data_IF_686816241723
#
_entry.id   IF_686816241723
#
_cell.length_a   1.000
_cell.length_b   1.000
_cell.length_c   1.000
_cell.angle_alpha   90.00
_cell.angle_beta   90.00
_cell.angle_gamma   90.00
#
_symmetry.space_group_name_H-M   'P 1'
#
loop_
_entity.id
_entity.type
_entity.pdbx_description
1 polymer ?
#
# COMPACT_ATOMS: atom_id res chain seq x y z
N UNK A 1 -21.03 -28.18 10.75
CA UNK A 1 -19.93 -28.95 11.12
C UNK A 1 -19.68 -29.60 10.24
N UNK A 2 -18.25 -29.89 9.79
CA UNK A 2 -17.87 -30.64 9.01
C UNK A 2 -17.59 -31.92 9.12
N UNK A 3 -18.06 -32.66 8.27
CA UNK A 3 -18.16 -34.12 7.76
C UNK A 3 -17.13 -34.73 8.53
N UNK A 4 -15.61 -34.24 8.53
CA UNK A 4 -14.56 -35.11 8.64
C UNK A 4 -14.84 -34.97 10.76
N UNK A 5 -15.36 -33.85 11.00
CA UNK A 5 -15.27 -33.37 12.51
C UNK A 5 -16.37 -34.49 12.86
N UNK A 6 -17.59 -34.39 12.71
CA UNK A 6 -18.33 -35.77 12.85
C UNK A 6 -17.61 -36.81 13.41
N UNK A 7 -17.15 -37.69 12.47
CA UNK A 7 -16.49 -38.89 12.59
C UNK A 7 -15.52 -39.06 13.11
N UNK A 8 -14.72 -37.65 13.70
CA UNK A 8 -13.68 -38.49 14.50
C UNK A 8 -14.27 -37.87 15.76
N UNK A 9 -15.50 -37.85 15.86
CA UNK A 9 -16.14 -37.16 17.77
C UNK A 9 -17.11 -38.75 17.50
N UNK A 10 -17.51 -39.68 16.66
CA UNK A 10 -17.92 -40.22 16.72
C UNK A 10 -17.05 -41.64 16.75
N UNK A 11 -16.25 -41.30 16.62
CA UNK A 11 -14.59 -42.82 16.83
C UNK A 11 -14.78 -43.32 18.24
N UNK A 12 -14.65 -44.88 18.31
CA UNK A 12 -14.77 -44.94 20.08
C UNK A 12 -13.19 -45.07 20.12
N UNK A 13 -12.97 -44.39 21.42
CA UNK A 13 -11.37 -43.73 21.81
C UNK A 13 -11.47 -42.92 23.04
N UNK A 14 -10.04 -42.54 23.65
CA UNK A 14 -9.92 -41.68 24.36
C UNK A 14 -10.18 -39.97 24.20
N UNK A 15 -10.51 -39.25 25.04
CA UNK A 15 -10.43 -37.71 24.87
C UNK A 15 -9.48 -37.07 24.31
N UNK A 16 -8.20 -37.61 24.41
CA UNK A 16 -7.05 -36.90 24.30
C UNK A 16 -6.85 -37.66 22.68
N UNK A 17 -7.25 -38.59 22.21
CA UNK A 17 -6.68 -39.02 20.60
C UNK A 17 -7.59 -38.76 20.13
N UNK A 18 -9.00 -38.10 20.33
CA UNK A 18 -10.11 -37.62 19.46
C UNK A 18 -9.23 -35.72 19.85
N UNK A 19 -8.53 -35.30 20.92
CA UNK A 19 -8.26 -34.03 20.65
C UNK A 19 -6.82 -33.82 19.77
N UNK A 20 -5.92 -34.76 20.01
CA UNK A 20 -4.87 -34.72 18.85
C UNK A 20 -5.66 -34.69 17.23
N UNK A 21 -6.54 -35.65 16.57
CA UNK A 21 -6.89 -35.83 15.41
C UNK A 21 -7.53 -34.09 15.08
N UNK A 22 -8.19 -33.38 15.90
CA UNK A 22 -8.50 -32.39 15.65
C UNK A 22 -7.72 -31.25 15.98
N UNK A 23 -7.30 -31.00 16.24
CA UNK A 23 -5.16 -30.40 16.48
C UNK A 23 -5.02 -30.29 15.25
N UNK A 24 -4.42 -31.83 14.52
CA UNK A 24 -4.46 -31.67 13.39
C UNK A 24 -4.70 -31.33 12.29
N UNK A 25 -6.22 -31.29 12.38
CA UNK A 25 -7.05 -30.89 11.66
C UNK A 25 -7.35 -29.37 11.55
N UNK A 26 -6.81 -29.22 12.63
CA UNK A 26 -6.79 -27.34 12.70
C UNK A 26 -7.90 -26.88 13.27
N UNK A 27 -8.39 -27.07 14.13
CA UNK A 27 -9.46 -26.70 14.99
C UNK A 27 -8.73 -25.63 16.24
N UNK A 28 -9.32 -24.91 16.56
CA UNK A 28 -8.45 -24.17 17.80
C UNK A 28 -8.83 -25.00 19.15
N UNK A 29 -7.82 -24.62 20.19
CA UNK A 29 -8.36 -24.69 21.85
C UNK A 29 -9.79 -24.73 21.99
N UNK A 30 -10.31 -23.66 21.86
CA UNK A 30 -11.64 -23.19 22.02
C UNK A 30 -12.64 -24.58 21.48
N UNK A 31 -12.95 -24.25 20.13
CA UNK A 31 -13.54 -25.17 19.80
C UNK A 31 -13.12 -26.64 19.58
N UNK A 32 -12.23 -27.03 20.30
CA UNK A 32 -12.50 -28.47 20.40
C UNK A 32 -12.78 -28.49 22.17
N UNK A 33 -12.43 -27.84 22.69
CA UNK A 33 -12.83 -27.85 24.28
C UNK A 33 -14.35 -27.69 24.20
N UNK A 34 -15.33 -26.65 23.71
CA UNK A 34 -16.92 -26.94 23.86
C UNK A 34 -17.13 -28.38 22.67
N UNK A 35 -16.49 -28.98 21.83
CA UNK A 35 -16.61 -30.51 21.36
C UNK A 35 -16.01 -31.41 21.90
N UNK A 36 -15.44 -31.80 23.22
CA UNK A 36 -14.84 -32.84 23.53
C UNK A 36 -14.70 -32.85 24.89
N UNK A 37 -14.26 -31.78 25.54
CA UNK A 37 -14.24 -31.37 27.03
C UNK A 37 -15.34 -30.63 27.78
N UNK A 38 -16.36 -30.63 27.22
CA UNK A 38 -17.15 -29.52 28.35
C UNK A 38 -16.78 -27.86 28.37
N UNK A 39 -16.26 -27.18 27.55
CA UNK A 39 -15.43 -26.12 28.03
C UNK A 39 -13.88 -25.96 28.57
N UNK A 40 -13.73 -27.40 29.22
CA UNK A 40 -12.24 -27.46 29.82
C UNK A 40 -10.73 -27.18 28.45
N UNK A 41 -10.37 -26.16 28.97
CA UNK A 41 -9.42 -25.39 28.02
C UNK A 41 -8.22 -26.17 28.20
N UNK A 42 -7.94 -26.02 29.92
CA UNK A 42 -6.80 -26.64 30.07
C UNK A 42 -6.43 -27.97 29.74
N UNK A 43 -7.40 -28.83 29.54
CA UNK A 43 -7.19 -29.89 29.03
C UNK A 43 -6.70 -30.18 27.79
N UNK A 44 -7.38 -29.42 26.88
CA UNK A 44 -6.82 -28.99 25.34
C UNK A 44 -5.24 -28.84 25.22
N UNK A 45 -4.84 -27.78 26.18
CA UNK A 45 -4.11 -27.12 25.76
C UNK A 45 -2.34 -27.76 26.22
N UNK A 46 -2.67 -29.12 27.41
CA UNK A 46 -1.69 -30.15 27.81
C UNK A 46 -1.79 -30.98 26.81
N UNK A 47 -2.70 -31.27 25.85
CA UNK A 47 -2.23 -32.18 25.14
C UNK A 47 -1.81 -31.59 23.58
N UNK A 48 -2.22 -30.77 23.71
CA UNK A 48 -1.65 -30.11 22.37
C UNK A 48 0.26 -29.18 22.77
N UNK A 49 0.29 -29.11 23.73
CA UNK A 49 1.78 -28.79 24.15
C UNK A 49 2.23 -30.42 24.39
N UNK A 50 2.12 -31.56 25.07
CA UNK A 50 2.75 -32.37 24.67
C UNK A 50 2.65 -33.16 23.24
N UNK A 51 1.58 -33.05 22.12
CA UNK A 51 1.96 -32.91 21.60
C UNK A 51 2.97 -31.98 20.79
N UNK A 52 2.96 -31.21 20.64
CA UNK A 52 4.17 -29.78 20.14
C UNK A 52 5.65 -30.61 20.68
N UNK A 53 6.02 -31.07 22.09
CA UNK A 53 7.39 -31.42 23.02
C UNK A 53 7.47 -33.07 22.20
N UNK A 54 6.36 -33.82 21.73
CA UNK A 54 6.61 -34.68 20.63
C UNK A 54 7.02 -34.86 18.99
N UNK A 55 6.83 -33.46 18.82
CA UNK A 55 7.33 -33.37 17.34
C UNK A 55 6.13 -33.53 16.49
N UNK A 56 4.85 -33.93 17.17
CA UNK A 56 3.77 -34.70 16.10
C UNK A 56 2.99 -33.25 15.45
N UNK A 57 3.28 -32.28 15.62
CA UNK A 57 2.48 -31.06 15.24
C UNK A 57 3.32 -30.71 14.25
N UNK A 58 2.31 -30.18 12.96
CA UNK A 58 3.43 -29.53 12.16
C UNK A 58 4.00 -28.39 12.45
N UNK A 59 5.45 -28.14 12.05
CA UNK A 59 6.78 -27.39 12.23
C UNK A 59 5.71 -25.85 12.17
N UNK A 60 5.72 -24.88 12.90
CA UNK A 60 4.67 -24.02 12.83
C UNK A 60 3.99 -23.43 11.63
N UNK A 61 2.95 -23.74 11.00
CA UNK A 61 1.99 -23.06 10.20
C UNK A 61 2.04 -21.77 10.90
N UNK A 62 2.70 -21.08 10.87
CA UNK A 62 2.25 -19.40 11.06
C UNK A 62 1.29 -19.45 10.82
N UNK A 63 0.20 -18.87 11.61
CA UNK A 63 -1.01 -18.88 11.97
C UNK A 63 -0.97 -18.31 10.81
N UNK A 64 -1.98 -18.91 9.41
CA UNK A 64 -2.51 -17.92 8.23
C UNK A 64 -4.37 -17.83 8.94
N UNK A 65 -3.93 -16.19 9.40
CA UNK A 65 -4.48 -15.49 9.56
C UNK A 65 -5.33 -15.97 8.45
N UNK A 66 -6.43 -16.67 8.51
CA UNK A 66 -7.61 -16.54 7.00
C UNK A 66 -7.98 -15.04 6.96
N UNK A 67 -6.90 -13.88 6.81
CA UNK A 67 -7.31 -13.08 6.03
C UNK A 67 -8.20 -13.51 4.80
N UNK A 68 -9.72 -12.67 5.49
CA UNK A 68 -10.80 -12.59 4.06
C UNK A 68 -10.31 -12.57 2.99
N UNK A 69 -10.26 -13.35 1.81
CA UNK A 69 -10.04 -12.74 0.30
C UNK A 69 -10.11 -11.85 0.26
N UNK A 70 -9.07 -11.01 0.48
CA UNK A 70 -9.09 -9.86 0.26
C UNK A 70 -9.61 -9.01 -1.18
N UNK A 71 -10.74 -8.39 -1.58
CA UNK A 71 -10.28 -8.06 -3.13
C UNK A 71 -9.75 -6.66 -3.32
N UNK A 72 -8.93 -7.12 -4.10
CA UNK A 72 -7.46 -6.63 -4.73
C UNK A 72 -8.08 -6.18 -6.13
N UNK A 73 -9.34 -5.90 -6.44
CA UNK A 73 -9.78 -4.90 -7.77
C UNK A 73 -9.87 -3.65 -7.61
N UNK A 74 -9.08 -3.36 -8.53
CA UNK A 74 -8.91 -1.79 -8.76
C UNK A 74 -9.85 -0.92 -8.67
N UNK A 75 -10.59 -0.64 -7.68
CA UNK A 75 -11.94 0.52 -7.50
C UNK A 75 -11.79 1.60 -6.59
N UNK A 76 -10.65 2.35 -6.24
CA UNK A 76 -10.21 3.34 -5.49
C UNK A 76 -10.17 4.30 -5.91
N UNK A 77 -10.82 5.54 -5.65
CA UNK A 77 -10.42 6.90 -6.02
C UNK A 77 -9.17 7.50 -5.64
N UNK A 78 -8.35 8.06 -6.96
CA UNK A 78 -7.16 8.78 -6.77
C UNK A 78 -6.88 9.53 -7.31
N UNK A 79 -5.57 10.09 -6.59
CA UNK A 79 -5.47 11.42 -7.89
C UNK A 79 -3.78 11.43 -7.81
N UNK A 80 -3.33 11.89 -8.97
CA UNK A 80 -1.80 12.12 -9.05
C UNK A 80 -1.27 13.53 -9.81
N UNK A 81 -0.21 14.06 -9.20
CA UNK A 81 0.72 15.15 -9.49
C UNK A 81 2.11 14.87 -10.04
N UNK A 82 1.88 14.95 -11.33
CA UNK A 82 2.75 14.78 -12.07
C UNK A 82 3.91 15.96 -12.60
N UNK A 83 5.00 15.46 -12.00
CA UNK A 83 6.10 17.09 -11.84
C UNK A 83 7.00 17.36 -13.38
N UNK A 84 7.47 17.66 -14.12
CA UNK A 84 7.90 17.27 -15.15
C UNK A 84 8.75 18.16 -16.11
N UNK A 85 9.06 18.62 -17.14
CA UNK A 85 9.38 19.97 -17.78
C UNK A 85 9.80 19.55 -19.12
N UNK A 86 10.12 20.70 -19.95
CA UNK A 86 10.40 20.50 -21.50
C UNK A 86 9.25 20.86 -22.36
N UNK A 87 8.21 21.39 -22.11
CA UNK A 87 7.11 21.22 -22.71
C UNK A 87 6.43 22.96 -21.99
N UNK A 88 6.30 24.01 -23.04
CA UNK A 88 5.47 24.98 -22.86
C UNK A 88 3.78 24.36 -21.78
N UNK A 89 3.49 25.41 -20.87
CA UNK A 89 1.83 24.82 -20.61
C UNK A 89 0.97 24.87 -21.79
N UNK A 90 1.01 26.16 -22.57
CA UNK A 90 0.39 26.45 -24.00
C UNK A 90 0.44 24.66 -24.64
N UNK A 91 1.29 24.74 -24.83
CA UNK A 91 1.09 23.96 -25.97
C UNK A 91 0.73 22.38 -25.05
N UNK A 92 1.46 22.19 -24.25
CA UNK A 92 0.65 20.97 -23.53
C UNK A 92 -0.84 20.94 -22.78
N UNK A 93 -1.20 22.05 -22.62
CA UNK A 93 -3.15 22.35 -22.57
C UNK A 93 -3.51 21.89 -24.35
N UNK A 94 -2.80 22.61 -25.37
CA UNK A 94 -3.52 22.34 -26.38
C UNK A 94 -3.86 20.89 -26.62
N UNK A 95 -2.54 19.96 -26.75
CA UNK A 95 -2.45 18.95 -27.18
C UNK A 95 -3.32 17.82 -26.07
N UNK A 96 -3.31 18.41 -24.82
CA UNK A 96 -4.01 17.37 -23.75
C UNK A 96 -5.92 17.48 -24.42
N UNK A 97 -6.01 18.73 -24.78
CA UNK A 97 -7.39 18.96 -25.03
C UNK A 97 -7.73 18.49 -26.18
N UNK A 98 -6.79 18.45 -27.29
CA UNK A 98 -6.78 17.34 -28.85
C UNK A 98 -6.95 16.01 -28.50
N UNK A 99 -6.53 15.54 -27.49
CA UNK A 99 -6.62 14.28 -26.71
C UNK A 99 -7.58 13.99 -25.80
N UNK A 100 -8.61 14.79 -26.29
CA UNK A 100 -9.86 14.48 -25.40
C UNK A 100 -10.09 15.09 -23.99
N UNK A 101 -8.63 15.45 -23.14
CA UNK A 101 -8.66 15.43 -21.69
C UNK A 101 -8.77 16.88 -21.39
N UNK A 102 -10.06 16.90 -20.40
CA UNK A 102 -10.22 18.57 -20.15
C UNK A 102 -9.26 19.42 -19.04
N UNK A 103 -8.61 20.34 -19.48
CA UNK A 103 -7.32 20.69 -18.75
C UNK A 103 -7.73 22.53 -18.91
N UNK A 104 -6.70 22.94 -17.83
CA UNK A 104 -6.62 24.32 -17.88
C UNK A 104 -5.03 24.64 -17.20
N UNK A 105 -4.94 25.41 -17.53
CA UNK A 105 -3.64 26.21 -16.92
C UNK A 105 -4.05 26.86 -15.75
N UNK A 106 -3.21 27.47 -15.11
CA UNK A 106 -3.53 27.76 -13.56
C UNK A 106 -2.23 28.23 -12.51
N UNK A 107 -2.70 29.56 -11.97
CA UNK A 107 -1.54 30.07 -11.24
C UNK A 107 -1.84 28.74 -10.12
N UNK A 108 -0.28 28.93 -9.44
CA UNK A 108 0.20 27.90 -8.18
C UNK A 108 -1.15 27.94 -7.25
N UNK A 109 -2.02 26.97 -7.33
CA UNK A 109 -2.99 26.51 -6.17
C UNK A 109 -2.91 25.31 -5.47
N UNK A 110 -3.44 24.58 -4.34
CA UNK A 110 -4.01 23.72 -4.15
C UNK A 110 -5.61 23.27 -4.57
N UNK A 111 -6.67 23.95 -5.04
CA UNK A 111 -7.74 24.15 -4.96
C UNK A 111 -7.98 22.64 -6.29
N UNK A 112 -9.04 21.76 -5.24
CA UNK A 112 -9.44 20.41 -6.07
C UNK A 112 -10.40 21.14 -7.42
N UNK A 113 -10.05 20.18 -8.47
CA UNK A 113 -11.03 20.73 -9.44
C UNK A 113 -11.20 19.39 -10.06
N UNK A 114 -12.47 19.32 -11.37
CA UNK A 114 -13.53 18.20 -12.19
C UNK A 114 -12.61 17.67 -13.18
N UNK A 115 -11.56 18.62 -13.71
CA UNK A 115 -10.22 18.44 -14.62
C UNK A 115 -9.24 18.77 -14.33
N UNK A 116 -8.40 18.32 -15.56
CA UNK A 116 -6.62 18.49 -15.05
C UNK A 116 -6.27 19.98 -15.02
N UNK A 117 -5.13 19.88 -14.54
CA UNK A 117 -5.01 21.08 -14.40
C UNK A 117 -3.43 21.16 -14.45
N UNK A 118 -2.90 22.27 -15.17
CA UNK A 118 -1.35 22.57 -15.22
C UNK A 118 -0.78 23.81 -14.10
N UNK A 119 -0.15 23.52 -13.24
CA UNK A 119 0.17 24.77 -12.53
C UNK A 119 1.71 24.89 -12.20
N UNK A 120 2.28 25.67 -11.43
CA UNK A 120 3.44 26.39 -11.88
C UNK A 120 4.18 25.56 -10.01
N UNK A 121 5.71 24.82 -10.21
CA UNK A 121 6.07 24.68 -9.21
C UNK A 121 7.45 25.05 -9.44
N UNK A 122 7.63 26.09 -8.19
CA UNK A 122 9.54 26.69 -7.93
C UNK A 122 10.14 25.65 -7.53
N UNK A 123 10.23 24.74 -7.06
CA UNK A 123 10.95 23.61 -6.56
C UNK A 123 11.58 22.99 -7.82
N UNK A 124 11.14 22.41 -9.00
CA UNK A 124 11.50 22.23 -10.13
C UNK A 124 12.86 23.25 -10.78
N UNK A 125 13.22 22.24 -11.96
CA UNK A 125 14.94 22.62 -12.03
C UNK A 125 14.25 21.92 -13.83
N UNK A 126 14.64 22.99 -15.06
CA UNK A 126 14.56 22.74 -15.99
C UNK A 126 14.01 23.94 -16.87
N UNK A 127 14.02 23.90 -18.42
CA UNK A 127 13.10 25.00 -18.94
C UNK A 127 11.39 24.43 -19.02
N UNK A 128 10.31 25.24 -18.79
CA UNK A 128 9.31 25.15 -19.03
C UNK A 128 8.97 23.81 -17.89
N UNK A 129 9.29 24.34 -16.69
CA UNK A 129 8.27 23.28 -15.85
C UNK A 129 7.15 23.28 -15.28
N UNK A 130 6.75 22.23 -14.62
CA UNK A 130 5.08 22.10 -14.99
C UNK A 130 4.64 21.31 -13.81
N UNK A 131 3.45 20.89 -12.70
CA UNK A 131 2.97 19.98 -12.12
C UNK A 131 1.92 20.04 -13.16
N UNK A 132 1.12 18.91 -13.57
CA UNK A 132 0.03 18.43 -13.81
C UNK A 132 -0.58 17.35 -13.02
N UNK A 133 -1.47 17.92 -12.46
CA UNK A 133 -2.29 17.63 -11.17
C UNK A 133 -4.04 17.17 -11.66
N UNK A 134 -4.15 15.73 -11.73
CA UNK A 134 -5.68 15.11 -12.06
C UNK A 134 -6.41 15.50 -11.12
N UNK A 135 -8.19 15.55 -11.91
CA UNK A 135 -9.49 15.35 -10.85
C UNK A 135 -9.01 14.04 -10.31
N UNK A 136 -10.48 13.67 -9.57
CA UNK A 136 -10.30 12.40 -9.04
C UNK A 136 -10.41 11.33 -9.91
N UNK A 137 -9.59 10.37 -10.03
CA UNK A 137 -9.71 9.41 -11.10
C UNK A 137 -10.06 8.47 -10.30
N UNK A 138 -11.17 7.45 -11.01
CA UNK A 138 -11.63 6.17 -10.01
C UNK A 138 -10.85 4.64 -11.05
N UNK A 139 -10.44 3.61 -10.18
CA UNK A 139 -10.38 2.67 -10.53
C UNK A 139 -9.81 2.28 -11.83
N UNK A 140 -9.87 1.33 -12.60
CA UNK A 140 -9.71 0.88 -13.83
C UNK A 140 -10.21 2.33 -15.09
N UNK A 141 -11.30 2.85 -15.24
CA UNK A 141 -10.93 3.45 -16.23
C UNK A 141 -10.38 4.99 -15.66
N UNK A 142 -10.09 5.28 -14.39
CA UNK A 142 -9.15 6.11 -14.20
C UNK A 142 -7.73 6.12 -14.40
N UNK A 143 -7.26 4.66 -14.70
CA UNK A 143 -5.96 4.14 -15.15
C UNK A 143 -6.04 4.55 -16.64
N UNK A 144 -7.16 4.15 -17.57
CA UNK A 144 -7.04 3.94 -18.97
C UNK A 144 -7.02 5.82 -19.04
N UNK A 145 -7.80 6.97 -18.37
CA UNK A 145 -7.57 7.78 -18.99
C UNK A 145 -5.78 8.70 -18.27
N UNK A 146 -5.12 8.34 -17.27
CA UNK A 146 -3.58 8.57 -17.16
C UNK A 146 -3.14 7.81 -17.88
N UNK A 147 -3.40 6.73 -18.89
CA UNK A 147 -2.67 6.15 -20.25
C UNK A 147 -2.88 7.58 -20.95
N UNK A 148 -3.52 7.52 -21.57
CA UNK A 148 -3.90 8.79 -22.19
C UNK A 148 -3.31 9.92 -21.92
N UNK A 149 -3.19 10.23 -20.93
CA UNK A 149 -2.18 11.61 -20.52
C UNK A 149 -0.68 11.51 -20.71
N UNK A 150 -0.44 10.09 -20.19
CA UNK A 150 0.87 9.65 -20.46
C UNK A 150 1.75 9.27 -21.95
N UNK A 151 0.65 8.69 -23.07
CA UNK A 151 0.70 9.13 -24.22
C UNK A 151 0.89 10.27 -24.74
N UNK A 152 0.09 11.37 -24.35
CA UNK A 152 0.18 12.93 -24.62
C UNK A 152 1.61 13.63 -24.12
N UNK A 153 2.07 13.14 -22.63
CA UNK A 153 2.62 13.39 -22.40
C UNK A 153 4.46 13.44 -23.45
N UNK A 154 4.21 12.39 -23.55
CA UNK A 154 5.64 11.67 -25.02
C UNK A 154 5.46 12.57 -25.72
N UNK A 155 4.36 12.14 -26.07
CA UNK A 155 4.44 12.91 -27.49
C UNK A 155 4.87 14.12 -27.57
N UNK A 156 4.57 14.97 -26.58
CA UNK A 156 4.88 16.41 -26.36
C UNK A 156 6.57 16.85 -26.20
N UNK A 157 7.15 15.41 -26.20
CA UNK A 157 8.95 15.48 -25.81
C UNK A 157 8.91 15.86 -24.12
N UNK A 158 7.74 15.46 -23.14
CA UNK A 158 8.28 15.90 -22.09
C UNK A 158 8.90 15.38 -21.25
N UNK A 159 9.86 16.24 -20.31
CA UNK A 159 11.39 15.39 -19.47
C UNK A 159 10.82 15.10 -18.11
N UNK A 160 11.61 14.58 -17.59
CA UNK A 160 11.67 14.44 -16.26
C UNK A 160 13.38 14.43 -15.81
N UNK A 161 13.23 15.17 -14.61
CA UNK A 161 14.96 14.66 -13.97
C UNK A 161 15.16 14.31 -12.22
N UNK A 162 16.05 14.67 -11.30
CA UNK A 162 16.50 14.31 -10.07
C UNK A 162 14.92 15.37 -9.29
N UNK A 163 14.87 16.44 -9.74
CA UNK A 163 14.15 17.40 -9.03
C UNK A 163 12.51 16.88 -8.99
N UNK A 164 12.10 16.54 -9.78
CA UNK A 164 10.71 15.66 -10.55
C UNK A 164 10.12 14.59 -9.87
N UNK A 165 9.04 14.70 -8.79
CA UNK A 165 8.41 13.39 -8.23
C UNK A 165 7.32 12.97 -9.21
N UNK A 166 6.67 11.98 -8.59
CA UNK A 166 5.04 11.54 -8.78
C UNK A 166 4.60 11.47 -7.30
N UNK A 167 3.74 12.33 -7.43
CA UNK A 167 3.04 12.29 -5.80
C UNK A 167 1.54 11.15 -6.25
N UNK A 168 0.96 10.44 -5.35
CA UNK A 168 -0.47 9.77 -5.44
C UNK A 168 -1.14 9.83 -4.23
N UNK A 169 -2.11 10.74 -4.59
CA UNK A 169 -3.39 10.56 -3.41
C UNK A 169 -4.30 9.33 -3.41
N UNK A 170 -4.73 8.62 -2.61
CA UNK A 170 -5.90 7.81 -2.60
C UNK A 170 -6.41 8.50 -1.73
N UNK A 171 -7.82 8.18 -2.07
CA UNK A 171 -9.09 7.99 -1.03
C UNK A 171 -8.72 7.36 0.05
N UNK A 172 -9.17 8.13 1.24
CA UNK A 172 -8.93 7.64 2.83
C UNK A 172 -10.32 7.29 3.77
N UNK A 173 -11.32 8.67 3.05
CA UNK A 173 -12.62 8.70 3.49
C UNK A 173 -13.16 6.83 4.17
N UNK A 174 -12.55 5.89 3.76
CA UNK A 174 -13.21 4.93 4.22
C UNK A 174 -12.29 4.12 5.47
N UNK A 175 -10.73 5.00 5.86
CA UNK A 175 -10.08 4.40 6.94
C UNK A 175 -10.58 4.48 7.99
N UNK A 176 -10.53 3.68 8.92
CA UNK A 176 -10.68 3.38 10.36
C UNK A 176 -8.94 3.64 10.78
N UNK A 177 -9.37 4.41 12.33
CA UNK A 177 -7.79 4.31 13.02
C UNK A 177 -6.58 3.51 12.93
N UNK A 178 -7.57 1.97 12.57
CA UNK A 178 -6.85 0.85 12.88
C UNK A 178 -6.12 0.75 11.22
N UNK A 179 -6.72 1.23 10.11
CA UNK A 179 -5.95 1.05 9.11
C UNK A 179 -5.48 2.11 8.55
N UNK A 180 -5.30 2.94 9.35
CA UNK A 180 -4.34 4.15 9.17
C UNK A 180 -2.96 3.95 9.78
N UNK A 181 -3.15 3.26 10.85
CA UNK A 181 -1.89 2.43 11.78
C UNK A 181 -1.25 1.19 11.40
N UNK A 182 -2.12 0.71 10.62
CA UNK A 182 -1.60 -0.76 9.94
C UNK A 182 -0.58 -0.01 8.77
N UNK A 183 -1.39 0.65 7.95
CA UNK A 183 -0.82 1.34 6.83
C UNK A 183 0.62 1.88 6.96
N UNK A 184 0.74 2.70 8.00
CA UNK A 184 1.88 3.77 8.37
C UNK A 184 3.12 2.39 8.74
N UNK A 185 2.68 1.16 9.39
CA UNK A 185 3.70 0.53 9.74
C UNK A 185 3.99 -0.37 8.46
N UNK A 186 2.92 -0.71 7.87
CA UNK A 186 3.69 -1.72 6.64
C UNK A 186 4.36 -0.86 5.58
N UNK A 187 4.42 0.65 5.73
CA UNK A 187 4.90 1.46 4.73
C UNK A 187 6.10 1.38 5.20
N UNK A 188 6.16 1.82 6.50
CA UNK A 188 7.08 2.00 7.53
C UNK A 188 8.57 0.95 7.35
N UNK A 189 7.72 -0.46 7.65
CA UNK A 189 8.59 -1.98 7.70
C UNK A 189 8.71 -1.96 5.97
N UNK A 190 8.28 -1.83 5.09
CA UNK A 190 8.28 -2.32 4.02
C UNK A 190 9.40 -1.14 3.36
N UNK A 191 9.89 0.17 3.77
CA UNK A 191 10.52 1.34 3.57
C UNK A 191 12.14 0.92 3.18
N UNK A 192 12.65 0.03 3.53
CA UNK A 192 13.58 -0.58 2.84
C UNK A 192 14.27 -1.16 1.36
N UNK A 193 12.78 -2.03 1.06
CA UNK A 193 12.48 -2.84 0.30
C UNK A 193 12.15 -1.96 -1.06
N UNK A 194 11.34 -0.83 -0.57
CA UNK A 194 11.12 -0.38 -1.21
C UNK A 194 11.85 0.98 -2.06
N UNK A 195 12.62 1.23 -1.50
CA UNK A 195 13.58 2.18 -1.25
C UNK A 195 14.90 1.47 -2.55
N UNK A 196 15.04 0.01 -2.50
CA UNK A 196 15.69 -0.74 -3.50
C UNK A 196 15.13 -0.59 -5.11
N UNK A 197 13.75 -0.04 -5.29
CA UNK A 197 13.38 -0.44 -6.48
C UNK A 197 13.05 1.51 -6.96
N UNK A 198 13.35 2.46 -6.00
CA UNK A 198 13.63 4.03 -6.35
C UNK A 198 14.83 4.62 -6.45
N UNK A 199 14.80 5.35 -7.21
CA UNK A 199 16.69 5.87 -7.36
C UNK A 199 16.86 6.48 -6.65
N UNK A 200 18.30 6.68 -5.83
CA UNK A 200 18.52 6.88 -4.81
C UNK A 200 18.46 8.72 -4.47
N UNK A 201 18.37 9.41 -5.36
CA UNK A 201 17.41 10.74 -4.81
C UNK A 201 16.00 10.65 -3.85
N UNK A 202 15.68 9.31 -3.80
CA UNK A 202 14.21 8.98 -3.53
C UNK A 202 14.37 8.08 -2.28
N UNK A 203 15.67 7.32 -1.73
CA UNK A 203 15.80 6.32 -0.87
C UNK A 203 16.19 7.35 0.36
N UNK A 204 15.73 6.61 1.70
CA UNK A 204 16.37 7.22 3.19
C UNK A 204 15.59 8.72 2.82
N UNK A 205 16.37 9.45 3.96
CA UNK A 205 16.18 10.76 3.74
C UNK A 205 17.09 11.27 2.71
N UNK A 206 17.65 10.93 1.74
CA UNK A 206 18.16 11.93 0.38
C UNK A 206 16.90 13.19 -0.11
N UNK A 207 16.12 13.19 0.19
CA UNK A 207 15.01 14.02 -0.67
C UNK A 207 14.23 15.04 1.02
N UNK A 208 14.44 16.24 1.13
CA UNK A 208 13.72 16.62 1.95
C UNK A 208 12.29 16.70 1.95
N UNK A 209 12.07 16.82 0.75
CA UNK A 209 10.14 16.81 -0.17
C UNK A 209 9.44 15.69 0.09
N UNK A 210 10.27 14.45 0.23
CA UNK A 210 9.61 12.98 1.15
C UNK A 210 10.69 12.66 2.43
N UNK A 211 10.46 12.86 3.20
CA UNK A 211 11.45 12.16 4.48
C UNK A 211 11.32 11.04 4.41
N UNK A 212 11.60 10.16 5.11
CA UNK A 212 11.56 8.65 5.69
C UNK A 212 10.13 8.04 6.77
N UNK A 213 9.76 7.60 7.16
CA UNK A 213 8.77 7.06 8.46
C UNK A 213 9.49 6.17 9.42
N UNK A 214 10.77 6.37 9.31
CA UNK A 214 11.32 4.98 9.88
C UNK A 214 12.13 5.68 11.28
N UNK A 215 12.09 6.96 11.36
CA UNK A 215 12.42 7.47 12.95
C UNK A 215 11.04 7.61 14.54
N UNK A 216 10.21 7.19 13.75
CA UNK A 216 8.94 7.47 14.38
C UNK A 216 8.44 6.01 15.23
N UNK A 217 8.59 6.03 16.13
CA UNK A 217 8.23 4.35 17.09
C UNK A 217 7.00 3.98 16.60
N UNK A 218 6.68 2.44 16.45
CA UNK A 218 5.69 1.21 16.17
C UNK A 218 4.96 1.54 17.22
N UNK A 219 5.30 1.63 18.36
CA UNK A 219 4.59 2.08 19.67
C UNK A 219 3.29 3.28 19.55
N UNK A 220 4.10 4.73 19.21
CA UNK A 220 3.47 5.91 18.94
C UNK A 220 2.52 5.64 17.69
N UNK A 221 2.61 5.26 16.71
CA UNK A 221 1.56 5.02 15.59
C UNK A 221 1.07 4.29 16.01
N UNK A 222 0.81 2.74 16.87
CA UNK A 222 -0.12 2.01 16.97
C UNK A 222 -1.01 2.79 18.46
N UNK A 223 -0.51 3.33 19.37
CA UNK A 223 -1.16 4.27 20.49
C UNK A 223 -2.36 5.06 20.42
N UNK A 224 -2.04 5.79 19.05
CA UNK A 224 -2.34 6.33 18.18
C UNK A 224 -4.51 6.53 18.09
N UNK A 225 -4.70 7.39 18.98
CA UNK A 225 -6.50 7.01 18.63
C UNK A 225 -7.11 7.61 17.86
N UNK A 226 -6.77 8.75 17.39
CA UNK A 226 -7.68 9.43 16.17
C UNK A 226 -6.50 9.58 15.05
N UNK A 227 -6.92 10.33 13.83
CA UNK A 227 -6.24 10.80 12.79
C UNK A 227 -5.52 12.03 13.19
N UNK A 228 -6.05 12.93 13.90
CA UNK A 228 -5.32 14.24 14.22
C UNK A 228 -3.81 13.85 15.23
N UNK A 229 -4.01 12.78 16.28
CA UNK A 229 -2.83 11.74 16.88
C UNK A 229 -1.65 11.81 16.03
N UNK A 230 -2.48 11.16 14.48
CA UNK A 230 -1.34 10.87 14.04
C UNK A 230 -0.78 11.73 12.97
N UNK A 231 -1.79 13.12 12.54
CA UNK A 231 -1.48 13.88 11.67
C UNK A 231 -0.45 14.95 13.05
N UNK A 232 -0.49 14.66 14.35
CA UNK A 232 0.42 15.71 14.90
C UNK A 232 1.46 14.53 15.38
N UNK A 233 2.05 13.59 15.15
CA UNK A 233 3.48 12.72 15.01
C UNK A 233 4.25 12.55 13.91
N UNK A 234 3.52 13.23 12.68
CA UNK A 234 4.40 13.89 11.61
C UNK A 234 4.21 15.39 11.11
N UNK A 235 5.41 15.89 11.69
CA UNK A 235 5.47 17.29 11.63
C UNK A 235 5.17 18.18 10.45
N UNK A 236 5.49 17.66 9.41
CA UNK A 236 5.34 18.31 7.90
C UNK A 236 5.00 17.65 6.76
N UNK A 237 4.15 18.25 6.17
CA UNK A 237 3.79 17.54 4.52
C UNK A 237 4.93 16.77 4.12
N UNK A 238 6.10 16.46 4.45
CA UNK A 238 7.22 16.40 3.56
C UNK A 238 7.80 15.00 3.50
N UNK A 239 7.01 14.18 3.71
CA UNK A 239 6.82 12.43 4.53
C UNK A 239 6.74 11.78 3.34
N UNK A 240 7.50 10.45 3.14
CA UNK A 240 6.76 9.71 2.06
C UNK A 240 5.67 9.30 1.97
N UNK A 241 4.66 9.37 3.28
CA UNK A 241 3.37 8.94 3.23
C UNK A 241 3.24 10.21 4.22
N UNK A 242 2.19 10.99 3.31
CA UNK A 242 1.92 12.23 4.05
C UNK A 242 0.34 12.31 4.62
N UNK A 243 -0.07 12.27 5.75
CA UNK A 243 -1.31 12.41 6.44
C UNK A 243 -1.91 14.23 6.61
N UNK A 244 -1.11 14.56 5.95
CA UNK A 244 -1.77 16.62 6.24
C UNK A 244 -2.63 16.61 5.58
N UNK A 245 -2.56 15.74 4.09
CA UNK A 245 -3.52 15.55 2.43
C UNK A 245 -4.84 15.56 3.25
N UNK A 246 -4.89 14.33 4.21
CA UNK A 246 -6.25 14.38 4.78
C UNK A 246 -7.63 15.31 5.01
N UNK A 247 -6.66 16.30 5.31
CA UNK A 247 -7.10 17.16 6.15
C UNK A 247 -8.16 18.69 5.29
N UNK A 248 -7.12 18.32 3.94
CA UNK A 248 -7.68 19.13 3.01
C UNK A 248 -8.35 18.45 1.46
N UNK A 249 -8.32 17.03 1.12
CA UNK A 249 -8.69 16.19 0.16
C UNK A 249 -9.12 15.06 0.79
N UNK A 250 -9.29 14.36 2.15
CA UNK A 250 -9.44 13.20 2.27
C UNK A 250 -8.96 11.90 1.71
N UNK A 251 -7.91 12.43 1.43
CA UNK A 251 -6.70 11.46 1.08
C UNK A 251 -5.47 11.16 1.79
N UNK A 252 -4.89 9.91 1.58
CA UNK A 252 -3.52 10.02 1.77
C UNK A 252 -2.54 10.15 0.44
N UNK A 253 -1.31 11.23 1.01
CA UNK A 253 -0.63 11.12 -0.50
C UNK A 253 0.93 10.37 -0.05
N UNK A 254 1.42 9.52 -1.03
CA UNK A 254 2.17 8.74 -1.51
C UNK A 254 3.40 10.08 -2.09
N UNK A 255 4.49 10.06 -1.51
CA UNK A 255 5.42 11.57 -2.44
C UNK A 255 6.59 10.87 -2.59
N UNK A 256 6.95 9.16 -2.32
CA UNK A 256 7.91 8.29 -2.44
C UNK A 256 8.65 8.71 -4.04
N UNK A 257 7.77 8.17 -4.91
CA UNK A 257 8.27 7.87 -6.38
C UNK A 257 9.07 9.15 -7.10
N UNK A 258 9.82 8.90 -7.78
CA UNK A 258 10.51 9.60 -8.95
C UNK A 258 9.65 10.20 -9.56
N UNK A 259 10.01 11.14 -10.31
CA UNK A 259 9.34 11.67 -11.63
C UNK A 259 8.94 10.47 -12.52
N UNK A 260 8.43 10.64 -13.13
CA UNK A 260 8.06 10.16 -14.27
C UNK A 260 6.81 10.58 -15.34
N UNK A 261 7.05 9.40 -17.08
CA UNK A 261 5.84 10.37 -17.75
C UNK A 261 5.45 8.58 -18.06
N UNK A 262 6.03 7.35 -18.01
CA UNK A 262 5.79 6.13 -18.19
C UNK A 262 4.49 5.33 -17.24
N UNK A 263 3.58 5.56 -18.08
CA UNK A 263 2.38 4.59 -17.91
C UNK A 263 2.54 3.36 -16.61
N UNK A 264 2.95 3.02 -17.56
CA UNK A 264 3.61 1.39 -16.72
C UNK A 264 4.55 1.50 -15.36
N UNK A 265 4.99 2.44 -15.17
CA UNK A 265 5.51 2.61 -13.84
C UNK A 265 4.41 3.57 -12.70
N UNK A 266 3.59 4.37 -13.80
CA UNK A 266 2.55 4.67 -12.75
C UNK A 266 1.36 3.66 -12.40
N UNK A 267 0.86 2.95 -13.15
CA UNK A 267 0.25 2.42 -13.08
C UNK A 267 0.83 0.92 -11.56
N UNK A 268 1.58 0.41 -12.03
CA UNK A 268 2.28 -0.51 -11.06
C UNK A 268 2.41 0.12 -9.75
N UNK A 269 2.77 1.43 -9.27
CA UNK A 269 2.92 2.22 -8.35
C UNK A 269 1.10 2.69 -7.58
N UNK A 270 0.75 3.21 -8.59
CA UNK A 270 -0.91 3.14 -7.79
C UNK A 270 -1.77 1.88 -7.36
N UNK A 271 -1.21 0.68 -8.12
CA UNK A 271 -1.56 -0.55 -8.10
C UNK A 271 -0.80 -1.05 -6.59
N UNK A 272 -0.22 -0.76 -6.21
CA UNK A 272 1.07 -1.15 -5.19
C UNK A 272 0.65 -0.67 -3.97
N UNK A 273 0.58 0.63 -3.97
CA UNK A 273 -0.28 1.40 -3.01
C UNK A 273 -1.50 1.16 -2.58
N UNK A 274 -2.78 0.87 -3.78
CA UNK A 274 -4.01 0.32 -3.44
C UNK A 274 -4.36 -0.94 -2.61
N UNK A 275 -3.33 -1.63 -2.74
CA UNK A 275 -2.67 -3.23 -2.88
C UNK A 275 -2.47 -3.19 -1.45
N UNK A 276 -1.38 -2.12 -0.79
CA UNK A 276 -1.02 -1.65 0.96
C UNK A 276 -2.27 -1.46 1.45
N UNK A 277 -3.04 -0.54 0.96
CA UNK A 277 -4.04 0.23 1.93
C UNK A 277 -5.34 -1.16 1.90
N UNK A 278 -5.32 -1.75 1.01
CA UNK A 278 -6.26 -3.30 1.05
C UNK A 278 -5.94 -3.90 2.06
N UNK A 279 -4.92 -4.20 2.15
CA UNK A 279 -4.51 -4.99 3.02
C UNK A 279 -4.02 -4.22 4.62
N UNK A 280 -3.87 -2.95 4.43
CA UNK A 280 -3.35 -2.51 5.79
C UNK A 280 -5.33 -2.10 6.47
N UNK A 281 -5.99 -2.48 5.77
CA UNK A 281 -7.61 -2.78 6.25
C UNK A 281 -7.62 -3.90 7.34
N UNK A 282 -6.78 -4.82 7.22
CA UNK A 282 -6.77 -5.99 8.10
C UNK A 282 -5.59 -6.63 8.92
N UNK A 283 -4.34 -6.20 8.66
CA UNK A 283 -3.51 -6.07 9.36
C UNK A 283 -1.95 -5.16 8.94
N UNK A 284 -0.98 -5.17 9.52
CA UNK A 284 0.55 -4.66 9.09
C UNK A 284 1.71 -5.48 8.76
N UNK A 285 2.00 -5.20 7.79
CA UNK A 285 3.22 -6.26 7.49
C UNK A 285 4.48 -6.28 9.06
N UNK A 286 5.47 -7.09 9.18
CA UNK A 286 5.84 -7.49 9.98
C UNK A 286 7.68 -6.68 9.76
N UNK A 287 7.69 -6.34 10.24
CA UNK A 287 9.37 -5.58 10.40
C UNK A 287 10.31 -6.70 10.16
N UNK A 288 11.38 -5.99 8.79
CA UNK A 288 12.23 -6.78 8.32
C UNK A 288 11.65 -7.45 6.63
N UNK A 289 9.86 -7.19 6.71
CA UNK A 289 9.74 -8.28 5.38
C UNK A 289 10.51 -8.27 4.14
N UNK A 290 10.60 -8.65 3.17
CA UNK A 290 11.25 -8.62 2.02
C UNK A 290 10.32 -8.91 0.89
N UNK A 291 10.54 -8.11 -0.37
CA UNK A 291 9.48 -8.17 -1.27
C UNK A 291 8.80 -9.75 -1.81
N UNK A 292 9.19 -10.45 -1.76
CA UNK A 292 8.66 -11.64 -2.04
C UNK A 292 7.51 -12.35 -1.08
N UNK A 293 7.67 -11.52 -0.18
CA UNK A 293 6.61 -11.79 1.01
C UNK A 293 5.75 -10.72 1.26
N UNK A 294 5.63 -9.64 0.16
CA UNK A 294 4.23 -8.87 0.16
C UNK A 294 3.13 -9.49 0.43
N UNK A 295 1.93 -9.65 1.00
CA UNK A 295 1.29 -10.37 0.76
C UNK A 295 -0.21 -10.07 0.03
N UNK A 296 0.20 -8.70 -0.47
CA UNK A 296 -0.66 -7.89 -1.80
C UNK A 296 -0.25 -8.02 -2.91
N UNK A 297 1.04 -8.84 -3.45
CA UNK A 297 1.52 -8.74 -4.55
C UNK A 297 1.37 -10.25 -5.02
N UNK A 298 0.98 -9.92 -6.25
CA UNK A 298 1.20 -11.28 -7.08
C UNK A 298 2.77 -11.60 -7.51
N UNK A 299 3.10 -12.42 -8.43
CA UNK A 299 4.36 -13.35 -8.90
C UNK A 299 4.87 -11.93 -9.84
N UNK A 300 3.77 -11.72 -11.27
CA UNK A 300 4.12 -10.85 -11.84
C UNK A 300 4.57 -9.39 -11.60
N UNK A 301 3.93 -9.10 -10.12
CA UNK A 301 4.61 -7.85 -9.55
C UNK A 301 5.75 -7.31 -8.80
N UNK A 302 5.44 -8.83 -8.15
CA UNK A 302 7.19 -8.84 -7.48
C UNK A 302 8.55 -9.48 -8.72
N UNK A 303 8.32 -9.87 -9.90
CA UNK A 303 9.10 -9.55 -10.77
C UNK A 303 9.33 -8.63 -10.98
N UNK A 304 8.21 -7.44 -11.27
CA UNK A 304 8.24 -6.50 -11.63
C UNK A 304 9.45 -5.60 -11.03
N UNK A 305 9.43 -5.78 -10.01
CA UNK A 305 9.85 -4.52 -8.88
C UNK A 305 11.38 -5.34 -8.45
N UNK A 306 11.77 -6.53 -9.02
CA UNK A 306 13.00 -7.11 -8.60
C UNK A 306 13.50 -6.97 -9.98
N UNK A 307 12.79 -6.65 -11.10
CA UNK A 307 13.60 -6.23 -11.71
C UNK A 307 13.90 -4.79 -12.04
N UNK A 308 12.86 -3.80 -11.53
CA UNK A 308 13.39 -2.40 -11.19
C UNK A 308 14.69 -2.40 -9.98
N UNK A 309 15.09 -3.21 -9.12
CA UNK A 309 16.02 -3.16 -8.55
C UNK A 309 17.38 -3.17 -9.05
N UNK A 310 17.31 -4.56 -9.63
CA UNK A 310 18.71 -4.57 -10.84
C UNK A 310 18.96 -3.28 -11.95
N UNK A 311 18.04 -2.83 -12.27
CA UNK A 311 18.00 -1.36 -13.20
C UNK A 311 18.64 -0.43 -12.52
N UNK A 312 18.23 -0.36 -11.20
CA UNK A 312 19.03 0.75 -10.54
C UNK A 312 19.78 0.91 -9.21
N UNK A 313 20.49 -1.25 -9.67
CA UNK A 313 22.00 -1.15 -8.80
C UNK A 313 23.09 -0.72 -9.37
N UNK A 314 22.88 -0.54 -11.10
CA UNK A 314 23.60 0.21 -12.42
C UNK A 314 24.54 1.63 -11.78
#
# INVERSE_FOLDING_TARGET
MNEEIRNILAEAGTKTSKIRKLLLLGLTHREIAELVTRGNRGFVWNVYKKMRDEGLLPAARTSVVTVPDLDYSFRRKFGVEIEAYNCTRERLVHELREAGIEVNSEAYNHHLRSRWKLVTDSSLNGNDTFELVSPILVGEDGLEELEKVCWVLDACNVKINGSCGLHVHMSAEDFSITTWQNLLLSYKHAEIEIDKFMPVSRRGNNNNFCTSLCRFSDERIRSARNIEELQNLFPTRYMKVNLKAYSRHKTVEFRQHSGTISFTKMENWVRFLDRMITFASVSALPTGVRLENFPFLGEKQKLYYKLRTKKLAV
#
